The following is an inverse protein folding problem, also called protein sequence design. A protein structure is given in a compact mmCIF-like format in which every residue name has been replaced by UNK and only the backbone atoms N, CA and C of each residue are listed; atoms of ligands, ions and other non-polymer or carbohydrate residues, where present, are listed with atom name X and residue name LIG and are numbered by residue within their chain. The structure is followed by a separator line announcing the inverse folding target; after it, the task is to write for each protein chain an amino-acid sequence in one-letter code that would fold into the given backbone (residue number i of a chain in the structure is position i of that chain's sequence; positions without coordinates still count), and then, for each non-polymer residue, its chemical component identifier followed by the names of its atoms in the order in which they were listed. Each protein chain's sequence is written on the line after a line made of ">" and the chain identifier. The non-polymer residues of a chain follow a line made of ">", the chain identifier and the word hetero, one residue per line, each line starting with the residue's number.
data_IF_347687720966
#
_entry.id   IF_347687720966
#
_cell.length_a   1.000
_cell.length_b   1.000
_cell.length_c   1.000
_cell.angle_alpha   90.00
_cell.angle_beta   90.00
_cell.angle_gamma   90.00
#
_symmetry.space_group_name_H-M   'P 1'
#
loop_
_entity.id
_entity.type
_entity.pdbx_description
1 polymer ?
#
# COMPACT_ATOMS: atom_id res chain seq x y z
N UNK A 1 13.69 20.58 8.89
CA UNK A 1 12.69 20.02 8.06
C UNK A 1 13.17 18.82 7.17
N UNK A 2 13.94 18.70 6.63
CA UNK A 2 14.76 17.89 5.78
C UNK A 2 15.64 16.89 6.34
N UNK A 3 15.57 16.63 7.65
CA UNK A 3 16.40 15.59 9.12
C UNK A 3 15.82 14.23 8.88
N UNK A 4 16.86 13.21 8.62
CA UNK A 4 16.62 12.11 8.32
C UNK A 4 16.47 11.32 10.16
N UNK A 5 15.50 10.89 10.07
CA UNK A 5 14.59 10.47 11.26
C UNK A 5 13.92 9.74 11.15
N UNK A 6 13.55 8.82 12.32
CA UNK A 6 12.43 7.79 11.29
C UNK A 6 11.28 7.83 11.43
N UNK A 7 10.93 8.85 11.54
CA UNK A 7 9.40 10.00 11.39
C UNK A 7 9.44 10.32 9.63
N UNK A 8 10.17 10.96 9.63
CA UNK A 8 10.23 11.73 8.10
C UNK A 8 10.59 10.43 7.58
N UNK A 9 11.35 9.29 7.56
CA UNK A 9 12.18 8.68 6.86
C UNK A 9 10.67 7.73 6.84
N UNK A 10 9.89 7.56 8.14
CA UNK A 10 7.75 6.48 7.02
C UNK A 10 7.52 7.46 6.51
N UNK A 11 7.32 8.73 6.75
CA UNK A 11 6.74 9.90 5.72
C UNK A 11 7.14 9.36 3.99
N UNK A 12 8.13 9.53 4.25
CA UNK A 12 8.69 9.30 2.72
C UNK A 12 8.60 8.13 2.03
N UNK A 13 8.23 7.13 2.72
CA UNK A 13 8.38 5.58 2.49
C UNK A 13 6.92 5.60 2.12
N UNK A 14 5.84 5.91 3.38
CA UNK A 14 4.79 6.09 2.87
C UNK A 14 4.05 6.61 2.00
N UNK A 15 4.30 7.33 1.34
CA UNK A 15 4.36 8.38 0.26
C UNK A 15 4.54 7.53 -1.22
N UNK A 16 6.05 7.56 -1.00
CA UNK A 16 7.20 6.88 -2.08
C UNK A 16 6.64 5.63 -2.85
N UNK A 17 6.28 4.46 -1.80
CA UNK A 17 5.44 3.41 -2.09
C UNK A 17 4.28 3.90 -2.33
N UNK A 18 3.08 4.79 -2.03
CA UNK A 18 1.91 4.84 -2.49
C UNK A 18 2.03 5.21 -3.90
N UNK A 19 2.90 6.43 -4.28
CA UNK A 19 3.10 6.53 -5.95
C UNK A 19 3.30 5.44 -6.58
N UNK A 20 4.92 4.57 -6.30
CA UNK A 20 4.74 2.84 -7.24
C UNK A 20 3.54 2.18 -7.00
N UNK A 21 2.91 2.04 -5.86
CA UNK A 21 1.95 1.20 -5.64
C UNK A 21 0.72 1.81 -6.74
N UNK A 22 0.74 3.41 -6.66
CA UNK A 22 -0.84 3.56 -7.72
C UNK A 22 -0.19 3.62 -9.14
N UNK A 23 0.99 3.68 -9.42
CA UNK A 23 1.83 3.84 -10.42
C UNK A 23 1.62 2.23 -11.36
N UNK A 24 1.37 1.25 -11.05
CA UNK A 24 1.48 -0.05 -11.27
C UNK A 24 -0.10 -0.44 -11.19
N UNK A 25 -1.02 -0.27 -10.39
CA UNK A 25 -2.11 -0.14 -10.39
C UNK A 25 -3.18 0.44 -11.69
N UNK A 26 -2.47 1.58 -11.88
CA UNK A 26 -2.79 1.99 -13.65
C UNK A 26 -2.56 1.30 -14.67
N UNK A 27 -1.60 0.37 -14.79
CA UNK A 27 -1.62 -0.89 -15.64
C UNK A 27 -2.42 -1.28 -16.34
N UNK A 28 -2.40 -1.67 -17.59
CA UNK A 28 -3.72 -2.80 -18.41
C UNK A 28 -3.46 -4.42 -17.83
N UNK A 29 -1.93 -4.75 -17.70
CA UNK A 29 -1.53 -6.08 -16.93
C UNK A 29 -1.98 -6.48 -15.74
N UNK A 30 -2.77 -7.52 -15.20
CA UNK A 30 -3.35 -8.01 -14.19
C UNK A 30 -1.98 -8.24 -13.03
N UNK A 31 -0.84 -8.57 -13.94
CA UNK A 31 0.50 -9.34 -13.09
C UNK A 31 0.62 -7.96 -12.65
N UNK A 32 1.25 -7.09 -13.29
CA UNK A 32 1.51 -5.80 -12.45
C UNK A 32 0.67 -5.11 -11.97
N UNK A 33 -0.64 -4.92 -11.67
CA UNK A 33 -1.68 -4.50 -10.87
C UNK A 33 -1.31 -5.32 -9.55
N UNK A 34 -1.32 -6.71 -9.94
CA UNK A 34 -0.79 -7.76 -8.66
C UNK A 34 0.16 -7.18 -7.50
N UNK A 35 1.21 -6.47 -8.49
CA UNK A 35 2.37 -6.27 -8.16
C UNK A 35 1.84 -4.28 -6.97
N UNK A 36 1.08 -3.92 -7.96
CA UNK A 36 0.49 -2.53 -6.76
C UNK A 36 0.21 -3.14 -5.71
N UNK A 37 -0.90 -4.17 -5.72
CA UNK A 37 -1.62 -4.29 -4.91
C UNK A 37 -0.52 -4.64 -3.04
N UNK A 38 0.66 -5.72 -3.86
CA UNK A 38 1.74 -5.76 -2.82
C UNK A 38 2.40 -4.73 -2.58
N UNK A 39 2.40 -4.05 -3.47
CA UNK A 39 3.41 -2.55 -2.69
C UNK A 39 2.62 -1.74 -1.34
N UNK A 40 1.23 -1.27 -1.86
CA UNK A 40 0.36 -1.21 -1.00
C UNK A 40 0.17 -1.78 0.41
N UNK A 41 0.31 -3.61 0.40
CA UNK A 41 0.57 -4.31 1.50
C UNK A 41 2.12 -3.57 2.17
N UNK A 42 3.12 -3.23 1.47
CA UNK A 42 4.42 -3.38 2.41
C UNK A 42 4.20 -1.73 2.76
N UNK A 43 3.55 -0.53 1.89
CA UNK A 43 3.00 0.43 2.37
C UNK A 43 2.43 0.47 3.91
N UNK A 44 1.71 -0.25 4.58
CA UNK A 44 0.89 -0.19 5.61
C UNK A 44 1.63 -0.26 6.82
N UNK A 45 2.92 -0.82 6.56
CA UNK A 45 3.90 -0.44 7.63
C UNK A 45 4.62 0.46 7.96
N UNK A 46 5.19 2.10 7.44
CA UNK A 46 5.50 3.18 7.50
C UNK A 46 4.16 3.85 7.48
N UNK A 47 2.57 3.39 7.42
CA UNK A 47 1.52 4.25 7.68
C UNK A 47 1.05 3.72 8.99
N UNK A 48 1.13 2.71 9.30
CA UNK A 48 0.14 2.16 10.59
C UNK A 48 1.59 2.62 12.03
N UNK A 49 3.01 2.93 11.21
CA UNK A 49 3.78 3.62 12.68
C UNK A 49 3.08 5.20 12.79
N UNK A 50 3.09 5.51 11.46
CA UNK A 50 2.57 7.43 11.31
C UNK A 50 1.38 7.54 12.16
N UNK A 51 0.37 6.54 11.69
CA UNK A 51 -1.28 6.87 12.43
C UNK A 51 -1.17 6.67 13.63
N UNK A 52 -0.11 6.03 14.21
CA UNK A 52 -0.53 6.00 15.94
C UNK A 52 0.05 6.97 16.31
N UNK A 53 1.78 7.33 15.78
CA UNK A 53 2.64 8.51 16.32
C UNK A 53 1.88 9.79 16.40
N UNK A 54 1.26 10.14 15.20
CA UNK A 54 -0.08 11.33 15.01
C UNK A 54 -0.93 10.94 15.84
N UNK A 55 -1.53 9.93 16.41
CA UNK A 55 -3.15 9.88 17.08
C UNK A 55 -4.07 9.66 16.32
N UNK A 56 -3.87 9.45 14.89
CA UNK A 56 -5.05 9.08 13.50
C UNK A 56 -5.96 7.76 14.18
N UNK A 57 -6.28 7.76 15.53
CA UNK A 57 -7.00 6.57 15.75
C UNK A 57 -8.24 5.80 14.97
N UNK A 58 -8.66 7.07 14.39
CA UNK A 58 -10.15 7.02 13.51
C UNK A 58 -9.19 6.07 12.08
N UNK A 59 -8.55 6.44 11.12
CA UNK A 59 -7.65 6.16 10.31
C UNK A 59 -7.34 4.63 10.49
N UNK A 60 -6.72 4.66 11.55
CA UNK A 60 -6.25 3.31 12.15
C UNK A 60 -7.14 2.59 12.37
N UNK A 61 -8.47 2.49 12.66
CA UNK A 61 -9.39 1.56 12.98
C UNK A 61 -10.23 1.07 11.81
N UNK A 62 -10.01 2.09 10.40
CA UNK A 62 -10.60 1.68 9.47
C UNK A 62 -9.46 0.66 8.67
N UNK A 63 -7.83 0.75 9.17
CA UNK A 63 -7.04 -0.20 8.44
C UNK A 63 -7.34 -1.58 8.00
N UNK A 64 -7.94 -2.37 9.30
CA UNK A 64 -8.38 -3.74 8.75
C UNK A 64 -9.22 -3.94 7.43
N UNK A 65 -9.89 -2.97 7.11
CA UNK A 65 -10.51 -3.14 6.33
C UNK A 65 -9.83 -2.65 4.74
N UNK A 66 -9.41 -1.52 4.92
CA UNK A 66 -7.87 -1.87 3.85
C UNK A 66 -6.93 -3.06 3.26
N UNK A 67 -6.51 -3.77 4.22
CA UNK A 67 -5.73 -4.28 4.59
C UNK A 67 -6.69 -5.47 3.81
N UNK A 68 -8.37 -5.67 3.84
CA UNK A 68 -8.90 -6.89 3.46
C UNK A 68 -9.15 -6.37 1.97
N UNK A 69 -9.41 -5.23 1.84
CA UNK A 69 -10.04 -5.28 0.01
C UNK A 69 -8.81 -5.10 -0.50
N UNK A 70 -7.51 -4.42 -0.22
CA UNK A 70 -6.03 -5.09 -0.76
C UNK A 70 -5.85 -6.69 -1.24
N UNK A 71 -5.71 -7.21 -0.17
CA UNK A 71 -6.05 -8.82 -0.11
C UNK A 71 -6.89 -9.12 -1.31
N UNK A 72 -7.81 -8.56 -1.23
CA UNK A 72 -9.43 -8.86 -2.55
C UNK A 72 -8.84 -8.35 -4.13
N UNK A 73 -8.23 -7.37 -4.09
CA UNK A 73 -7.59 -6.67 -5.15
C UNK A 73 -6.26 -7.61 -5.81
N UNK A 74 -5.14 -8.02 -4.46
CA UNK A 74 -4.07 -8.99 -5.29
C UNK A 74 -5.25 -10.31 -5.53
N UNK A 75 -6.30 -11.10 -4.70
CA UNK A 75 -6.53 -12.31 -5.41
C UNK A 75 -7.14 -12.43 -6.90
N UNK A 76 -7.91 -11.50 -6.98
CA UNK A 76 -8.61 -11.20 -8.04
C UNK A 76 -7.48 -10.89 -9.19
N UNK A 77 -6.27 -10.19 -9.23
CA UNK A 77 -5.77 -9.94 -10.41
C UNK A 77 -4.98 -11.43 -10.21
N UNK A 78 -4.38 -12.10 -9.41
CA UNK A 78 -3.55 -13.49 -9.42
C UNK A 78 -4.24 -14.25 -10.50
N UNK A 79 -5.49 -14.43 -9.93
CA UNK A 79 -6.64 -15.09 -10.55
C UNK A 79 -6.53 -14.95 -12.13
N UNK A 80 -6.85 -13.83 -12.45
CA UNK A 80 -7.32 -12.36 -14.03
C UNK A 80 -5.81 -13.43 -14.55
N UNK A 81 -4.17 -13.01 -13.98
CA UNK A 81 -3.28 -12.87 -14.48
C UNK A 81 -3.00 -15.16 -15.25
N UNK A 82 -3.53 -15.47 -14.28
CA UNK A 82 -3.13 -16.87 -14.36
C UNK A 82 -4.35 -17.54 -15.26
N UNK A 83 -5.61 -17.10 -15.51
CA UNK A 83 -6.21 -17.11 -16.95
C UNK A 83 -5.53 -16.74 -17.89
N UNK A 84 -5.15 -15.81 -17.91
CA UNK A 84 -4.48 -15.02 -19.22
C UNK A 84 -3.18 -15.74 -19.85
N UNK A 85 -2.86 -16.62 -19.09
CA UNK A 85 -1.14 -17.76 -19.10
C UNK A 85 -1.41 -18.59 -19.28
#
# INVERSE_FOLDING_TARGET
>A
MFEINLFNSAQFLDQGIAIIGTYLLTSLSAKTRMYGFIAFLLMNIPSIYLLVVTELWWILAVTPVWLYLNYIGFINNYREHKALS
#
